data_IF_908633807799
#
_entry.id   IF_908633807799
#
_cell.length_a   1.000
_cell.length_b   1.000
_cell.length_c   1.000
_cell.angle_alpha   90.00
_cell.angle_beta   90.00
_cell.angle_gamma   90.00
#
_symmetry.space_group_name_H-M   'P 1'
#
loop_
_entity.id
_entity.type
_entity.pdbx_description
1 polymer ?
#
# COMPACT_ATOMS: atom_id res chain seq x y z
N UNK A 1 6.64 -9.21 8.35
CA UNK A 1 8.16 -9.21 8.10
C UNK A 1 8.18 -11.62 8.28
N UNK A 2 9.09 -11.63 7.73
CA UNK A 2 9.59 -12.91 7.91
C UNK A 2 11.13 -13.20 8.91
N UNK A 3 10.77 -13.45 9.72
CA UNK A 3 11.89 -14.10 11.14
C UNK A 3 12.87 -15.90 10.27
N UNK A 4 13.52 -15.68 10.09
CA UNK A 4 14.47 -16.94 9.64
C UNK A 4 15.73 -17.43 10.76
N UNK A 5 15.38 -18.80 11.05
CA UNK A 5 16.03 -18.90 11.94
C UNK A 5 17.08 -20.34 11.59
N UNK A 6 18.44 -19.42 11.27
CA UNK A 6 19.83 -20.23 10.30
C UNK A 6 20.23 -21.05 11.57
N UNK A 7 20.22 -21.16 12.72
CA UNK A 7 20.82 -21.90 13.91
C UNK A 7 20.33 -23.36 14.17
N UNK A 8 21.36 -23.97 14.86
CA UNK A 8 20.82 -25.23 15.25
C UNK A 8 20.11 -25.13 16.61
N UNK A 9 19.73 -24.33 17.51
CA UNK A 9 18.76 -23.85 18.42
C UNK A 9 17.70 -23.45 18.54
N UNK A 10 17.14 -23.57 19.62
CA UNK A 10 15.47 -23.20 19.05
C UNK A 10 15.59 -21.67 19.57
N UNK A 11 15.12 -20.47 19.26
CA UNK A 11 15.41 -19.41 19.38
C UNK A 11 13.66 -18.91 19.60
N UNK A 12 13.58 -18.03 20.68
CA UNK A 12 12.54 -17.16 21.39
C UNK A 12 13.13 -15.81 21.05
N UNK A 13 11.66 -15.47 20.37
CA UNK A 13 11.42 -14.02 19.83
C UNK A 13 10.56 -13.48 20.75
N UNK A 14 10.44 -11.67 20.43
CA UNK A 14 9.83 -10.92 21.34
C UNK A 14 9.69 -9.46 19.80
N UNK A 15 8.40 -9.16 19.88
CA UNK A 15 8.21 -8.06 19.43
C UNK A 15 7.68 -6.76 20.24
N UNK A 16 8.23 -5.54 20.00
CA UNK A 16 8.33 -4.05 20.87
C UNK A 16 7.99 -3.15 19.85
N UNK A 17 7.19 -2.40 20.52
CA UNK A 17 6.94 -1.00 19.42
C UNK A 17 7.16 0.13 20.19
N UNK A 18 7.48 1.18 19.73
CA UNK A 18 7.18 2.39 20.43
C UNK A 18 6.03 2.84 20.35
N UNK A 19 5.06 2.66 19.70
CA UNK A 19 3.51 2.95 19.67
C UNK A 19 2.40 1.90 19.47
N UNK A 20 2.56 1.45 20.24
CA UNK A 20 1.52 -0.24 20.80
C UNK A 20 0.00 -0.05 20.23
N UNK A 21 -0.57 1.19 20.53
CA UNK A 21 -1.80 1.85 20.52
C UNK A 21 -2.26 2.02 18.54
N UNK A 22 -1.11 1.79 18.00
CA UNK A 22 -0.83 2.24 16.27
C UNK A 22 -0.86 0.70 15.79
N UNK A 23 0.00 -0.24 15.85
CA UNK A 23 0.00 -1.04 15.57
C UNK A 23 -0.44 -2.68 15.92
N UNK A 24 -0.79 -3.21 15.40
CA UNK A 24 -1.26 -5.06 16.00
C UNK A 24 0.12 -5.49 15.08
N UNK A 25 0.37 -6.40 16.02
CA UNK A 25 1.83 -7.24 15.77
C UNK A 25 0.87 -8.77 15.98
N UNK A 26 1.41 -9.47 15.22
CA UNK A 26 0.90 -11.06 15.11
C UNK A 26 1.65 -12.07 14.27
N UNK A 27 2.20 -13.05 15.07
CA UNK A 27 2.60 -13.25 16.27
C UNK A 27 3.23 -12.01 17.46
N UNK A 28 3.13 -11.51 18.38
CA UNK A 28 4.11 -10.75 18.75
C UNK A 28 5.39 -11.44 19.40
N UNK A 29 5.04 -12.65 20.09
CA UNK A 29 6.35 -13.72 20.79
C UNK A 29 5.94 -15.12 20.27
N UNK A 30 6.97 -15.60 20.47
CA UNK A 30 6.89 -17.12 19.80
C UNK A 30 8.50 -17.87 19.65
N UNK A 31 8.47 -18.97 19.57
CA UNK A 31 9.60 -19.74 19.33
C UNK A 31 10.22 -20.06 17.36
N UNK A 32 10.86 -19.56 16.96
CA UNK A 32 11.60 -20.35 16.06
C UNK A 32 12.01 -21.41 16.13
N UNK A 33 12.14 -22.92 15.36
CA UNK A 33 12.61 -23.93 15.67
C UNK A 33 14.24 -23.89 14.84
N UNK A 34 14.92 -24.94 15.07
CA UNK A 34 16.86 -24.76 14.33
C UNK A 34 16.05 -24.86 12.54
N UNK A 35 16.51 -23.59 12.20
CA UNK A 35 16.38 -24.13 10.03
C UNK A 35 14.96 -23.61 9.50
N UNK A 36 14.30 -23.26 10.72
CA UNK A 36 13.03 -22.64 10.09
C UNK A 36 12.58 -21.23 9.94
N UNK A 37 11.27 -20.74 9.88
CA UNK A 37 10.67 -19.63 9.58
C UNK A 37 9.59 -19.24 9.92
N UNK A 38 9.34 -17.96 10.50
CA UNK A 38 7.98 -17.62 10.93
C UNK A 38 7.56 -15.76 10.67
N UNK A 39 6.02 -15.98 9.93
CA UNK A 39 5.94 -15.35 9.03
C UNK A 39 5.19 -14.22 10.70
N UNK A 40 5.65 -12.82 10.99
CA UNK A 40 4.88 -11.74 11.67
C UNK A 40 4.02 -10.76 10.98
N UNK A 41 3.25 -10.85 10.71
CA UNK A 41 2.19 -9.79 10.80
C UNK A 41 2.19 -8.34 11.39
N UNK A 42 2.33 -7.26 10.53
CA UNK A 42 2.26 -5.96 11.28
C UNK A 42 0.91 -5.16 10.62
N UNK A 43 -0.38 -4.87 11.22
CA UNK A 43 -1.22 -3.90 10.77
C UNK A 43 -1.05 -3.21 11.55
N UNK A 44 -0.81 -1.23 10.71
CA UNK A 44 -1.74 -0.05 10.87
C UNK A 44 -3.10 -0.37 10.87
N UNK A 45 -3.41 0.30 12.27
CA UNK A 45 -4.74 1.16 12.44
C UNK A 45 -4.83 2.12 11.21
N UNK A 46 -5.81 2.41 10.97
CA UNK A 46 -6.84 3.02 9.97
C UNK A 46 -6.40 4.61 10.53
N UNK A 47 -6.01 5.06 10.10
CA UNK A 47 -5.39 7.16 10.37
C UNK A 47 -6.63 7.52 9.57
N UNK A 48 -7.34 8.66 10.48
CA UNK A 48 -8.24 9.63 9.64
C UNK A 48 -8.07 10.29 8.70
N UNK A 49 -6.43 10.91 8.50
CA UNK A 49 -6.14 11.95 7.93
C UNK A 49 -4.33 11.45 8.03
N UNK A 50 -4.03 11.73 6.84
CA UNK A 50 -3.08 11.25 6.59
C UNK A 50 -1.86 12.66 7.59
N UNK A 51 -0.77 12.36 7.77
CA UNK A 51 0.21 13.24 8.88
C UNK A 51 0.80 14.14 7.81
N UNK A 52 0.53 15.35 8.61
CA UNK A 52 0.89 16.53 7.39
C UNK A 52 2.47 16.52 6.87
N UNK A 53 3.57 15.87 7.40
CA UNK A 53 4.62 15.55 6.73
C UNK A 53 5.58 14.34 6.17
N UNK A 54 4.11 13.46 6.05
CA UNK A 54 4.49 11.63 6.02
C UNK A 54 5.57 11.58 6.94
N UNK A 55 6.00 11.63 8.20
CA UNK A 55 6.97 10.96 8.71
C UNK A 55 6.61 10.09 9.57
N UNK A 56 7.13 8.86 9.69
CA UNK A 56 6.87 8.33 10.50
C UNK A 56 7.79 8.06 11.80
N UNK A 57 7.79 8.29 12.87
CA UNK A 57 8.95 8.10 13.74
C UNK A 57 8.65 6.91 14.52
N UNK A 58 7.82 5.74 14.52
CA UNK A 58 7.83 4.67 14.99
C UNK A 58 8.53 4.02 14.45
N UNK A 59 9.27 3.11 15.69
CA UNK A 59 10.10 2.17 15.72
C UNK A 59 9.79 0.48 16.22
N UNK A 60 10.19 -0.36 15.87
CA UNK A 60 9.79 -2.00 16.24
C UNK A 60 11.59 -2.10 16.76
N UNK A 61 10.77 -3.28 17.99
CA UNK A 61 11.85 -3.93 18.41
C UNK A 61 11.89 -4.76 18.74
N UNK A 62 12.53 -6.14 17.85
CA UNK A 62 12.74 -7.38 17.53
C UNK A 62 14.49 -7.82 18.46
N UNK A 63 13.39 -8.78 19.75
CA UNK A 63 14.55 -9.01 20.76
C UNK A 63 14.40 -10.82 20.71
N UNK A 64 15.67 -11.45 20.32
CA UNK A 64 16.04 -12.75 20.17
C UNK A 64 16.63 -13.40 21.61
N UNK A 65 16.40 -14.60 21.82
CA UNK A 65 17.20 -15.27 23.04
C UNK A 65 16.98 -17.07 22.54
N UNK A 66 18.42 -17.20 22.59
CA UNK A 66 18.28 -19.22 22.43
C UNK A 66 17.39 -19.63 23.89
N UNK A 67 16.82 -20.77 23.40
CA UNK A 67 15.84 -21.04 24.32
C UNK A 67 16.14 -23.09 24.52
N UNK A 68 15.81 -23.27 25.32
CA UNK A 68 15.75 -25.20 25.40
C UNK A 68 14.47 -25.74 24.32
N UNK A 69 15.61 -26.79 23.63
CA UNK A 69 14.48 -27.65 22.99
C UNK A 69 13.46 -28.03 23.08
N UNK A 70 12.33 -27.77 22.47
CA UNK A 70 10.88 -28.12 23.00
C UNK A 70 10.11 -27.24 23.48
N UNK A 71 10.66 -26.14 23.78
CA UNK A 71 10.05 -24.41 24.21
C UNK A 71 8.91 -24.44 23.34
N UNK A 72 7.76 -23.91 24.06
CA UNK A 72 7.00 -23.10 23.51
C UNK A 72 6.39 -21.79 23.80
N UNK A 73 5.62 -21.01 22.83
CA UNK A 73 5.25 -19.30 23.42
C UNK A 73 4.98 -19.79 24.59
N UNK A 74 4.51 -20.49 25.23
CA UNK A 74 3.78 -20.62 26.73
C UNK A 74 4.83 -20.48 27.84
N UNK A 75 6.17 -21.18 27.78
CA UNK A 75 7.38 -20.83 28.35
C UNK A 75 7.98 -19.56 28.05
N UNK A 76 7.88 -18.73 27.49
CA UNK A 76 8.67 -17.40 27.42
C UNK A 76 7.88 -16.71 28.37
N UNK A 77 9.22 -16.34 29.03
CA UNK A 77 9.14 -15.09 30.07
C UNK A 77 9.89 -13.90 30.50
N UNK A 78 9.31 -13.30 30.53
CA UNK A 78 9.79 -11.65 30.15
C UNK A 78 11.23 -11.65 30.66
N UNK A 79 11.85 -12.04 31.76
CA UNK A 79 13.17 -12.37 32.35
C UNK A 79 13.72 -12.86 31.35
N UNK A 80 13.53 -14.11 30.30
CA UNK A 80 14.56 -14.27 29.47
C UNK A 80 14.80 -13.08 28.39
N UNK A 81 14.20 -12.28 28.29
CA UNK A 81 15.11 -10.72 27.61
C UNK A 81 15.18 -9.67 28.19
N UNK A 82 15.57 -9.89 29.76
CA UNK A 82 16.32 -9.31 30.25
C UNK A 82 17.67 -8.75 30.31
N UNK A 83 18.51 -8.67 29.58
CA UNK A 83 20.39 -8.13 29.80
C UNK A 83 20.52 -8.35 30.87
N UNK A 84 20.09 -7.66 31.97
CA UNK A 84 20.69 -7.45 33.16
C UNK A 84 20.56 -8.73 33.85
N UNK A 85 20.08 -9.98 33.74
CA UNK A 85 20.09 -10.74 34.37
C UNK A 85 20.91 -12.43 33.66
N UNK A 86 21.91 -11.69 33.00
CA UNK A 86 23.30 -12.27 32.57
C UNK A 86 22.58 -13.08 31.00
N UNK A 87 21.29 -13.15 30.22
CA UNK A 87 20.91 -13.28 29.34
C UNK A 87 22.12 -12.83 28.29
N UNK A 88 21.78 -13.56 27.09
CA UNK A 88 22.21 -13.32 25.78
C UNK A 88 21.24 -13.03 24.77
N UNK A 89 20.99 -11.64 25.12
CA UNK A 89 19.68 -11.21 24.20
C UNK A 89 19.94 -10.43 22.94
N UNK A 90 19.88 -10.68 21.70
CA UNK A 90 20.16 -10.01 20.56
C UNK A 90 18.81 -9.00 20.19
N UNK A 91 19.07 -8.31 19.36
CA UNK A 91 17.97 -6.35 19.66
C UNK A 91 18.34 -6.29 18.09
N UNK A 92 17.12 -6.54 17.12
CA UNK A 92 17.50 -5.87 15.88
C UNK A 92 16.54 -4.73 15.97
N UNK A 93 16.71 -3.57 15.51
CA UNK A 93 15.66 -2.37 15.48
C UNK A 93 15.19 -2.03 14.43
N UNK A 94 13.81 -1.92 13.97
CA UNK A 94 13.26 -1.39 12.42
C UNK A 94 12.77 0.03 12.74
N UNK A 95 13.19 0.43 11.11
CA UNK A 95 11.97 1.79 11.37
C UNK A 95 11.34 1.73 10.64
N UNK A 96 9.93 2.67 11.04
CA UNK A 96 8.65 2.91 9.84
C UNK A 96 9.14 3.91 8.95
N UNK A 97 8.81 3.79 7.87
CA UNK A 97 8.61 4.74 6.90
C UNK A 97 6.92 4.54 5.64
N UNK A 98 6.76 6.05 5.38
CA UNK A 98 5.51 6.00 4.63
C UNK A 98 6.18 6.07 3.20
N UNK A 99 5.33 5.50 2.34
CA UNK A 99 5.69 5.65 0.75
C UNK A 99 4.37 6.33 0.12
N UNK A 100 4.51 7.03 -0.58
CA UNK A 100 3.02 7.32 -1.44
C UNK A 100 2.83 5.95 -2.03
N UNK A 101 1.81 6.11 -2.46
CA UNK A 101 1.08 5.07 -2.81
C UNK A 101 2.12 4.90 -4.87
N UNK A 102 1.81 3.89 -4.93
CA UNK A 102 2.33 3.64 -6.67
C UNK A 102 2.03 4.72 -7.74
N UNK A 103 2.57 5.72 -8.39
CA UNK A 103 2.36 6.20 -9.93
C UNK A 103 1.39 5.59 -10.56
N UNK A 104 0.48 5.71 -10.99
CA UNK A 104 -0.35 4.98 -12.18
C UNK A 104 0.71 5.23 -13.51
N UNK A 105 1.06 4.28 -14.53
CA UNK A 105 1.33 4.38 -15.67
C UNK A 105 1.35 5.88 -16.58
N UNK A 106 2.01 6.77 -16.39
CA UNK A 106 1.65 8.07 -17.37
C UNK A 106 1.12 7.57 -19.20
N UNK A 107 0.31 8.47 -19.33
CA UNK A 107 0.10 8.09 -20.62
C UNK A 107 0.90 8.08 -22.10
N UNK A 108 0.69 6.97 -22.56
CA UNK A 108 1.95 7.28 -23.91
C UNK A 108 1.29 8.01 -24.95
N UNK A 109 2.19 8.94 -24.84
CA UNK A 109 1.55 10.24 -25.95
C UNK A 109 1.33 9.21 -27.27
N UNK A 110 0.29 8.87 -27.79
CA UNK A 110 -0.10 8.80 -28.86
C UNK A 110 0.28 9.55 -30.14
N UNK A 111 1.04 9.01 -30.62
CA UNK A 111 2.10 10.29 -31.96
C UNK A 111 0.92 10.03 -32.72
N UNK A 112 0.69 11.76 -33.32
CA UNK A 112 -0.04 11.86 -34.39
C UNK A 112 0.69 11.31 -35.27
N UNK A 113 -0.03 10.35 -35.87
CA UNK A 113 0.29 9.82 -37.34
C UNK A 113 0.03 10.45 -38.36
N UNK A 114 -0.13 11.61 -38.58
CA UNK A 114 -0.41 12.76 -39.73
C UNK A 114 0.24 13.05 -40.84
N UNK A 115 -0.28 11.16 -41.26
CA UNK A 115 0.49 10.82 -42.72
C UNK A 115 -0.12 11.75 -43.91
N UNK A 116 0.98 12.90 -44.15
CA UNK A 116 0.24 13.85 -45.30
C UNK A 116 0.18 13.01 -46.27
N UNK A 117 -1.44 13.39 -46.62
CA UNK A 117 -2.11 12.43 -47.69
C UNK A 117 -2.14 13.39 -48.70
N UNK A 118 -1.42 12.78 -50.24
CA UNK A 118 -0.12 13.64 -51.19
C UNK A 118 -1.98 13.68 -51.90
N UNK A 119 -2.11 15.47 -52.11
CA UNK A 119 -2.89 15.91 -53.15
C UNK A 119 -3.01 15.51 -54.42
N UNK A 120 -4.35 15.08 -54.66
CA UNK A 120 -4.17 14.63 -56.22
C UNK A 120 -4.94 15.94 -56.73
N UNK A 121 -4.24 16.03 -57.83
CA UNK A 121 -4.52 17.44 -58.67
C UNK A 121 -5.39 16.48 -59.58
N UNK A 122 -6.76 17.33 -59.98
CA UNK A 122 -7.39 17.60 -61.27
C UNK A 122 -8.06 18.32 -61.42
N UNK A 123 -7.37 18.75 -62.94
CA UNK A 123 -7.77 20.20 -63.76
C UNK A 123 -9.16 20.25 -63.93
N UNK A 124 -9.51 21.55 -64.15
CA UNK A 124 -10.36 22.29 -64.95
C UNK A 124 -11.64 21.48 -65.73
N UNK A 125 -13.12 22.24 -65.60
CA UNK A 125 -13.57 22.85 -65.98
C UNK A 125 -15.24 23.44 -66.03
N UNK A 126 -15.46 24.12 -65.91
CA UNK A 126 -16.60 24.74 -66.63
C UNK A 126 -17.68 24.67 -65.29
N UNK A 127 -18.74 25.87 -65.10
CA UNK A 127 -19.74 26.43 -64.94
C UNK A 127 -20.82 26.33 -64.16
N UNK A 128 -21.08 27.36 -63.58
CA UNK A 128 -21.92 28.21 -62.75
C UNK A 128 -23.32 27.19 -62.32
N UNK A 129 -23.83 27.10 -61.60
CA UNK A 129 -25.08 28.11 -60.88
C UNK A 129 -25.49 27.62 -59.35
N UNK A 130 -25.85 28.63 -58.53
CA UNK A 130 -27.37 29.27 -57.82
C UNK A 130 -27.19 27.99 -56.33
N UNK A 131 -27.11 29.09 -54.92
CA UNK A 131 -27.82 29.30 -54.20
C UNK A 131 -29.13 28.37 -53.66
N UNK A 132 -28.78 27.54 -52.75
CA UNK A 132 -30.02 27.70 -51.70
C UNK A 132 -29.69 27.00 -50.28
N UNK A 133 -29.65 27.66 -48.86
CA UNK A 133 -30.11 26.72 -47.94
C UNK A 133 -31.40 26.53 -47.26
N UNK A 134 -31.67 25.11 -47.42
CA UNK A 134 -33.07 25.37 -46.31
C UNK A 134 -32.71 24.43 -45.28
N UNK A 135 -32.76 24.36 -43.77
CA UNK A 135 -33.30 23.40 -42.86
C UNK A 135 -33.50 21.77 -42.58
N UNK A 136 -33.35 21.76 -41.47
CA UNK A 136 -34.51 21.51 -41.07
C UNK A 136 -33.79 20.44 -39.56
N UNK A 137 -33.84 21.01 -38.11
CA UNK A 137 -34.78 20.58 -36.98
C UNK A 137 -34.87 19.36 -36.26
N UNK A 138 -34.24 19.48 -35.06
CA UNK A 138 -35.29 18.74 -34.08
C UNK A 138 -34.64 18.77 -32.91
N UNK A 139 -34.87 19.88 -31.56
CA UNK A 139 -35.78 19.84 -30.48
C UNK A 139 -35.02 18.34 -29.78
N UNK A 140 -34.41 18.75 -28.48
CA UNK A 140 -34.91 20.08 -27.55
C UNK A 140 -36.32 19.53 -26.72
N UNK A 141 -36.02 19.16 -25.61
CA UNK A 141 -36.34 19.28 -24.25
C UNK A 141 -35.85 18.64 -22.92
N UNK A 142 -35.27 20.19 -22.33
CA UNK A 142 -34.83 19.84 -20.51
C UNK A 142 -36.05 19.67 -19.81
N UNK A 143 -36.03 19.31 -18.59
CA UNK A 143 -36.46 19.77 -17.55
C UNK A 143 -36.90 18.86 -16.15
N UNK A 144 -35.61 19.89 -15.38
CA UNK A 144 -35.60 19.74 -14.01
C UNK A 144 -36.54 19.40 -12.82
N UNK A 145 -35.53 19.35 -12.03
CA UNK A 145 -35.52 18.99 -10.32
C UNK A 145 -37.34 19.58 -9.77
N UNK A 146 -37.53 18.79 -8.71
CA UNK A 146 -37.35 19.14 -7.33
C UNK A 146 -38.01 18.15 -6.14
N UNK A 147 -36.82 18.15 -5.29
CA UNK A 147 -37.30 18.58 -3.33
C UNK A 147 -39.01 17.74 -3.11
N UNK A 148 -38.95 17.30 -2.36
CA UNK A 148 -39.01 17.33 -0.88
C UNK A 148 -39.80 16.72 0.02
N UNK A 149 -39.14 16.21 1.34
CA UNK A 149 -39.51 15.72 2.67
C UNK A 149 -40.91 14.83 3.29
N UNK A 150 -40.49 14.18 3.89
CA UNK A 150 -41.18 13.67 5.13
C UNK A 150 -41.84 12.52 5.81
N UNK A 151 -41.89 11.69 7.14
CA UNK A 151 -42.64 10.74 7.88
C UNK A 151 -43.31 9.55 7.44
N UNK A 152 -42.81 9.08 8.64
CA UNK A 152 -43.39 8.13 9.75
C UNK A 152 -42.44 7.42 10.23
#
# INVERSE_FOLDING_TARGET
MQLTNKSDNYVAFKVKTTNPKKYCVRPNTGVVVPHSACDVTVTMQAQKEAPPDMQCRDKFLLQSVVVKPGSTAKDITAEMFNKESGNHVEECKLKVSYVPPPQPPSPVREGSEEGSSPRASVSDNGTVNQTSEFNVMSKGFERQESSSEVTS
#
